data_IF_702914801850
#
_entry.id   IF_702914801850
#
_cell.length_a   1.000
_cell.length_b   1.000
_cell.length_c   1.000
_cell.angle_alpha   90.00
_cell.angle_beta   90.00
_cell.angle_gamma   90.00
#
_symmetry.space_group_name_H-M   'P 1'
#
loop_
_entity.id
_entity.type
_entity.pdbx_description
1 polymer ?
#
# COMPACT_ATOMS: atom_id res chain seq x y z
N UNK A 1 -14.46 -54.66 -26.27
CA UNK A 1 -13.32 -53.48 -26.07
C UNK A 1 -13.90 -52.58 -26.33
N UNK A 2 -13.48 -51.11 -25.84
CA UNK A 2 -13.67 -50.14 -25.83
C UNK A 2 -15.04 -49.48 -25.11
N UNK A 3 -15.05 -49.18 -24.07
CA UNK A 3 -16.54 -48.48 -22.97
C UNK A 3 -15.62 -47.32 -23.19
N UNK A 4 -15.61 -46.30 -23.80
CA UNK A 4 -15.12 -44.53 -23.29
C UNK A 4 -15.68 -44.43 -22.26
N UNK A 5 -15.31 -43.79 -20.98
CA UNK A 5 -15.90 -43.43 -19.97
C UNK A 5 -15.97 -41.71 -20.22
N UNK A 6 -16.57 -40.68 -19.77
CA UNK A 6 -17.04 -39.55 -20.14
C UNK A 6 -16.18 -38.78 -18.80
N UNK A 7 -15.85 -37.49 -19.65
CA UNK A 7 -15.02 -37.00 -18.99
C UNK A 7 -15.68 -36.58 -17.61
N UNK A 8 -14.54 -36.51 -16.54
CA UNK A 8 -14.38 -36.32 -14.98
C UNK A 8 -14.58 -35.00 -15.01
N UNK A 9 -15.63 -34.28 -14.91
CA UNK A 9 -15.39 -33.24 -14.18
C UNK A 9 -14.26 -32.48 -13.56
N UNK A 10 -13.45 -31.85 -13.71
CA UNK A 10 -12.28 -31.11 -12.83
C UNK A 10 -12.79 -30.73 -11.53
N UNK A 11 -12.91 -30.62 -9.97
CA UNK A 11 -13.43 -30.70 -9.22
C UNK A 11 -13.46 -28.17 -9.37
N UNK A 12 -14.42 -27.48 -9.38
CA UNK A 12 -14.21 -26.32 -9.57
C UNK A 12 -13.51 -25.89 -7.93
N UNK A 13 -12.25 -24.87 -8.10
CA UNK A 13 -12.03 -24.80 -6.93
C UNK A 13 -12.76 -23.80 -5.94
N UNK A 14 -13.76 -24.31 -4.90
CA UNK A 14 -14.56 -23.34 -4.36
C UNK A 14 -13.88 -22.52 -3.41
N UNK A 15 -14.54 -21.35 -3.02
CA UNK A 15 -14.39 -19.98 -2.75
C UNK A 15 -13.81 -20.68 -1.69
N UNK A 16 -14.06 -22.24 -0.92
CA UNK A 16 -13.83 -21.87 0.65
C UNK A 16 -11.89 -22.16 0.38
N UNK A 17 -11.58 -22.43 -0.52
CA UNK A 17 -9.74 -22.07 -0.90
C UNK A 17 -9.43 -21.05 -0.34
N UNK A 18 -10.03 -20.22 -1.72
CA UNK A 18 -10.07 -18.57 -1.95
C UNK A 18 -9.67 -18.09 -0.24
N UNK A 19 -10.65 -18.39 0.45
CA UNK A 19 -10.97 -17.63 2.16
C UNK A 19 -9.91 -17.91 2.76
N UNK A 20 -9.29 -19.33 2.79
CA UNK A 20 -8.28 -19.72 3.58
C UNK A 20 -6.84 -19.20 3.12
N UNK A 21 -6.75 -18.87 1.74
CA UNK A 21 -5.68 -18.13 1.57
C UNK A 21 -5.30 -16.62 1.96
N UNK A 22 -6.48 -16.36 2.01
CA UNK A 22 -6.33 -14.41 2.23
C UNK A 22 -6.50 -14.66 3.57
N UNK A 23 -6.65 -15.44 4.32
CA UNK A 23 -6.70 -15.78 5.83
C UNK A 23 -4.98 -15.70 6.21
N UNK A 24 -3.94 -16.56 5.46
CA UNK A 24 -3.12 -17.01 5.65
C UNK A 24 -2.29 -15.67 5.51
N UNK A 25 -2.57 -15.09 4.55
CA UNK A 25 -2.31 -13.65 4.06
C UNK A 25 -2.25 -12.32 5.12
N UNK A 26 -3.01 -12.38 5.76
CA UNK A 26 -3.69 -11.32 6.70
C UNK A 26 -3.48 -11.78 8.19
N UNK A 27 -2.87 -13.12 8.72
CA UNK A 27 -2.68 -13.47 9.89
C UNK A 27 -1.39 -12.65 10.47
N UNK A 28 -0.65 -12.37 9.76
CA UNK A 28 0.76 -11.12 10.11
C UNK A 28 -0.08 -10.08 10.55
N UNK A 29 -0.45 -10.01 10.36
CA UNK A 29 -0.93 -8.19 10.46
C UNK A 29 -1.86 -8.08 12.23
N UNK A 30 -2.03 -9.66 12.45
CA UNK A 30 -2.70 -9.71 14.14
C UNK A 30 -2.14 -8.95 15.20
N UNK A 31 -1.01 -8.84 15.34
CA UNK A 31 0.13 -8.37 16.34
C UNK A 31 0.43 -6.53 16.31
N UNK A 32 -0.01 -6.37 15.22
CA UNK A 32 0.03 -4.62 15.00
C UNK A 32 -1.34 -4.09 15.84
N UNK A 33 -2.17 -4.93 16.03
CA UNK A 33 -4.19 -4.69 15.84
C UNK A 33 -4.42 -4.90 17.18
N UNK A 34 -3.64 -5.70 18.00
CA UNK A 34 -3.76 -5.88 19.52
C UNK A 34 -3.91 -4.47 19.95
N UNK A 35 -4.67 -3.93 21.03
CA UNK A 35 -4.49 -3.03 21.92
C UNK A 35 -3.56 -3.10 23.16
N UNK A 36 -2.36 -3.70 22.98
CA UNK A 36 -1.71 -3.80 23.66
C UNK A 36 -0.44 -2.29 23.92
N UNK A 37 -1.15 -1.49 25.15
CA UNK A 37 -0.21 -1.03 25.65
C UNK A 37 1.34 -0.78 25.22
N UNK A 38 1.82 -1.86 24.76
CA UNK A 38 3.20 -2.19 24.37
C UNK A 38 4.32 -1.29 23.43
N UNK A 39 4.99 -0.52 24.27
CA UNK A 39 6.29 0.37 23.00
C UNK A 39 5.99 -0.48 21.11
N UNK A 40 5.77 -0.02 20.71
CA UNK A 40 6.21 -0.73 19.28
C UNK A 40 7.60 0.09 19.20
N UNK A 41 8.28 -0.84 19.44
CA UNK A 41 10.17 -0.80 18.90
C UNK A 41 9.84 -1.18 17.45
N UNK A 42 11.13 -0.79 16.88
CA UNK A 42 11.04 -0.60 15.19
C UNK A 42 11.23 -2.36 14.86
N UNK A 43 11.61 -3.19 15.95
CA UNK A 43 11.65 -4.72 15.75
C UNK A 43 10.44 -5.30 15.51
N UNK A 44 9.31 -5.10 15.87
CA UNK A 44 8.01 -5.44 15.54
C UNK A 44 7.40 -5.11 14.15
N UNK A 45 8.05 -4.34 13.73
CA UNK A 45 7.38 -3.72 11.66
C UNK A 45 8.33 -4.33 10.72
N UNK A 46 9.96 -4.97 11.27
CA UNK A 46 10.44 -6.01 10.43
C UNK A 46 9.82 -7.61 10.70
N UNK A 47 9.52 -7.76 12.00
CA UNK A 47 8.90 -9.11 12.11
C UNK A 47 7.49 -9.33 11.23
N UNK A 48 6.48 -8.03 11.35
CA UNK A 48 5.52 -7.76 10.64
C UNK A 48 6.00 -8.03 9.48
N UNK A 49 6.66 -7.06 8.41
CA UNK A 49 7.12 -7.28 7.15
C UNK A 49 7.34 -8.75 6.87
N UNK A 50 8.45 -9.15 7.34
CA UNK A 50 8.60 -10.42 7.12
C UNK A 50 7.43 -11.40 6.99
N UNK A 51 6.38 -11.66 8.42
CA UNK A 51 5.48 -12.02 8.25
C UNK A 51 4.78 -12.25 7.06
N UNK A 52 4.61 -10.63 6.95
CA UNK A 52 3.60 -10.31 5.49
C UNK A 52 4.02 -11.10 4.08
N UNK A 53 5.28 -10.79 4.47
CA UNK A 53 5.86 -11.12 3.25
C UNK A 53 5.72 -12.84 2.77
N UNK A 54 5.91 -13.60 4.16
CA UNK A 54 5.58 -15.05 4.17
C UNK A 54 4.48 -15.18 3.64
N UNK A 55 2.97 -14.75 4.13
CA UNK A 55 1.77 -14.73 3.72
C UNK A 55 1.41 -14.34 2.30
N UNK A 56 2.26 -13.24 1.42
CA UNK A 56 2.45 -13.53 0.32
C UNK A 56 2.65 -14.26 -0.58
N UNK A 57 3.75 -14.67 0.12
CA UNK A 57 4.86 -15.89 -0.61
C UNK A 57 3.59 -17.29 -0.77
N UNK A 58 2.93 -17.32 0.29
CA UNK A 58 2.13 -18.46 0.21
C UNK A 58 0.94 -18.53 -1.12
N UNK A 59 0.45 -16.92 -0.87
CA UNK A 59 -0.74 -16.64 -1.92
C UNK A 59 -0.48 -16.59 -3.15
N UNK A 60 0.78 -15.73 -3.68
CA UNK A 60 0.78 -15.61 -4.82
C UNK A 60 0.77 -17.17 -5.76
N UNK A 61 1.60 -17.96 -5.41
CA UNK A 61 1.92 -19.20 -6.32
C UNK A 61 0.02 -20.01 -6.24
N UNK A 62 -0.70 -19.92 -5.36
CA UNK A 62 -1.87 -20.41 -5.32
C UNK A 62 -2.82 -19.74 -6.40
N UNK A 63 -2.43 -18.18 -6.10
CA UNK A 63 -3.29 -17.48 -7.67
C UNK A 63 -3.29 -17.97 -8.70
N UNK A 64 -1.55 -17.93 -9.11
CA UNK A 64 -1.33 -18.44 -10.13
C UNK A 64 -1.41 -19.89 -10.58
N UNK A 65 -1.85 -20.66 -9.58
CA UNK A 65 -2.39 -22.08 -10.27
C UNK A 65 -3.55 -22.22 -10.20
N UNK A 66 -4.77 -21.19 -9.45
CA UNK A 66 -6.10 -21.21 -9.31
C UNK A 66 -6.39 -20.61 -11.00
N UNK A 67 -5.90 -19.93 -11.08
CA UNK A 67 -6.22 -19.16 -12.68
C UNK A 67 -5.89 -19.72 -13.88
N UNK A 68 -4.65 -20.90 -13.88
CA UNK A 68 -4.02 -21.53 -15.16
C UNK A 68 -5.06 -22.83 -14.82
N UNK A 69 -5.33 -23.31 -13.62
CA UNK A 69 -6.84 -24.24 -13.24
C UNK A 69 -8.04 -24.11 -14.16
N UNK A 70 -8.38 -22.16 -14.13
CA UNK A 70 -9.66 -21.54 -14.42
C UNK A 70 -9.44 -21.39 -16.07
N UNK A 71 -8.31 -22.03 -16.35
CA UNK A 71 -8.32 -21.38 -18.15
C UNK A 71 -7.56 -19.63 -18.75
N UNK A 72 -7.24 -19.34 -17.42
CA UNK A 72 -6.88 -17.37 -17.32
C UNK A 72 -5.93 -17.85 -18.02
N UNK A 73 -5.35 -16.90 -18.25
CA UNK A 73 -3.48 -15.68 -18.66
C UNK A 73 -2.90 -15.55 -17.11
N UNK A 74 -2.21 -15.89 -16.57
CA UNK A 74 -1.22 -15.51 -15.32
C UNK A 74 -1.00 -14.14 -16.04
N UNK A 75 -0.55 -14.23 -17.03
CA UNK A 75 0.34 -12.39 -17.33
C UNK A 75 -1.12 -11.37 -17.33
N UNK A 76 -2.06 -11.75 -17.66
CA UNK A 76 -3.09 -10.62 -17.83
C UNK A 76 -3.53 -10.66 -16.29
N UNK A 77 -3.13 -11.55 -15.53
CA UNK A 77 -4.01 -11.04 -13.96
C UNK A 77 -2.59 -10.16 -13.40
N UNK A 78 -1.39 -10.48 -13.50
CA UNK A 78 -0.35 -10.01 -13.19
C UNK A 78 -0.87 -8.19 -13.50
N UNK A 79 -0.53 -8.11 -14.60
CA UNK A 79 -1.09 -6.56 -15.33
C UNK A 79 -2.06 -6.63 -14.65
N UNK A 80 -3.11 -6.64 -14.03
CA UNK A 80 -4.25 -6.08 -13.59
C UNK A 80 -4.56 -5.98 -13.00
N UNK A 81 -3.60 -6.75 -11.53
CA UNK A 81 -3.49 -6.50 -10.13
C UNK A 81 -2.25 -5.45 -10.13
N UNK A 82 -1.15 -5.21 -11.20
CA UNK A 82 -0.09 -4.59 -10.67
C UNK A 82 -0.55 -2.99 -10.90
N UNK A 83 0.22 -2.13 -9.82
CA UNK A 83 -0.27 -0.82 -10.55
C UNK A 83 0.31 -0.04 -11.32
N UNK A 84 0.01 0.61 -12.45
CA UNK A 84 0.29 1.02 -13.61
C UNK A 84 1.83 1.34 -13.88
N UNK A 85 2.26 1.85 -12.95
CA UNK A 85 3.99 2.12 -12.98
C UNK A 85 4.63 0.94 -12.69
N UNK A 86 3.57 -0.27 -12.71
CA UNK A 86 4.83 -1.34 -12.91
C UNK A 86 4.46 -2.39 -14.29
N UNK A 87 3.53 -1.97 -14.88
CA UNK A 87 3.17 -2.29 -16.36
C UNK A 87 4.16 -2.01 -17.53
N UNK A 88 5.20 -2.60 -17.81
CA UNK A 88 5.72 -1.93 -19.48
C UNK A 88 5.09 -3.28 -20.68
N UNK A 89 5.19 -2.47 -21.48
CA UNK A 89 4.77 -3.23 -22.89
C UNK A 89 3.56 -4.29 -22.62
N UNK A 90 2.81 -4.14 -21.99
CA UNK A 90 1.18 -4.60 -21.55
C UNK A 90 2.00 -6.02 -20.60
N UNK A 91 3.47 -6.13 -19.61
CA UNK A 91 3.39 -6.88 -19.18
C UNK A 91 3.93 -6.28 -17.55
N UNK A 92 3.13 -6.66 -16.19
CA UNK A 92 4.04 -6.38 -14.98
C UNK A 92 5.64 -7.35 -14.97
N UNK A 93 6.14 -5.97 -14.77
CA UNK A 93 7.52 -5.57 -14.69
C UNK A 93 8.42 -5.54 -13.42
N UNK A 94 7.72 -5.60 -12.58
CA UNK A 94 7.85 -5.67 -10.73
C UNK A 94 7.43 -6.58 -10.05
N UNK A 95 8.79 -6.84 -9.35
CA UNK A 95 8.46 -8.35 -8.28
C UNK A 95 7.27 -7.85 -7.39
N UNK A 96 6.44 -8.21 -7.05
CA UNK A 96 5.10 -7.50 -5.96
C UNK A 96 5.56 -7.52 -4.89
N UNK A 97 6.44 -8.63 -4.81
CA UNK A 97 7.32 -8.96 -3.02
C UNK A 97 8.34 -8.62 -2.66
N UNK A 98 8.97 -8.32 -3.66
CA UNK A 98 9.97 -6.77 -3.59
C UNK A 98 9.53 -6.20 -3.03
N UNK A 99 8.71 -5.64 -4.30
CA UNK A 99 8.13 -3.96 -3.67
C UNK A 99 7.55 -3.74 -2.49
N UNK A 100 6.74 -4.91 -2.19
CA UNK A 100 6.05 -4.67 -0.94
C UNK A 100 7.19 -5.04 0.36
N UNK A 101 8.19 -4.95 0.26
CA UNK A 101 9.32 -5.72 1.56
C UNK A 101 10.05 -4.48 1.27
N UNK A 102 10.43 -3.76 0.53
CA UNK A 102 10.48 -2.59 0.38
C UNK A 102 9.79 -1.30 1.23
N UNK A 103 8.94 -1.66 0.33
CA UNK A 103 7.95 -0.49 1.05
C UNK A 103 7.77 -0.32 2.41
N UNK A 104 7.99 -1.76 3.26
CA UNK A 104 7.62 -2.41 4.61
C UNK A 104 8.91 -1.93 5.12
N UNK A 105 10.50 -1.97 4.64
CA UNK A 105 11.59 -1.74 4.99
C UNK A 105 11.72 -0.15 5.27
N UNK A 106 11.48 0.25 4.56
CA UNK A 106 11.91 1.77 3.98
C UNK A 106 10.64 2.48 4.38
N UNK A 107 9.83 1.95 5.02
CA UNK A 107 8.57 3.22 4.35
C UNK A 107 7.98 4.27 3.19
N UNK A 108 9.26 3.30 2.04
CA UNK A 108 8.90 4.06 0.56
C UNK A 108 7.60 3.73 -0.22
N UNK A 109 6.58 4.34 -0.30
CA UNK A 109 5.88 3.91 -1.55
C UNK A 109 6.31 4.03 -2.99
N UNK A 110 5.64 3.08 -3.55
CA UNK A 110 6.07 1.90 -4.76
C UNK A 110 5.32 1.83 -5.50
N UNK A 111 3.58 1.96 -5.55
CA UNK A 111 2.23 2.04 -6.15
C UNK A 111 2.14 3.33 -6.79
N UNK A 112 1.68 3.27 -7.97
CA UNK A 112 1.36 5.15 -9.05
C UNK A 112 2.54 5.56 -9.02
N UNK A 113 3.41 5.79 -7.97
CA UNK A 113 4.38 6.86 -8.18
C UNK A 113 5.79 5.97 -7.16
N UNK A 114 6.47 6.15 -7.41
CA UNK A 114 7.85 6.61 -8.70
C UNK A 114 7.49 5.82 -10.19
N UNK A 115 8.06 6.86 -11.68
CA UNK A 115 8.19 6.41 -12.39
C UNK A 115 8.43 4.77 -12.21
N UNK A 116 8.33 3.72 -13.78
CA UNK A 116 9.28 2.62 -13.50
C UNK A 116 10.42 2.52 -13.44
N UNK A 117 11.27 3.16 -13.71
CA UNK A 117 12.65 3.23 -13.96
C UNK A 117 13.46 3.32 -12.14
N UNK A 118 12.61 4.47 -11.81
CA UNK A 118 13.09 4.38 -10.28
C UNK A 118 12.19 3.45 -9.65
N UNK A 119 11.20 2.69 -10.03
CA UNK A 119 11.06 1.38 -8.83
C UNK A 119 12.52 0.16 -9.21
N UNK A 120 12.32 0.73 -10.25
CA UNK A 120 13.84 -0.53 -10.87
C UNK A 120 14.99 -0.15 -10.06
N UNK A 121 15.20 0.90 -9.86
CA UNK A 121 16.66 1.51 -9.13
C UNK A 121 16.30 1.12 -7.82
N UNK A 122 15.18 1.30 -7.07
CA UNK A 122 14.54 1.55 -5.64
C UNK A 122 15.02 -0.08 -4.97
N UNK A 123 14.44 -0.84 -6.16
CA UNK A 123 14.55 -2.36 -6.16
C UNK A 123 16.06 -2.78 -5.90
N UNK A 124 16.72 -2.71 -6.89
CA UNK A 124 17.63 -2.79 -7.28
C UNK A 124 19.18 -2.58 -5.97
N UNK A 125 18.87 -1.47 -5.45
CA UNK A 125 19.39 -0.75 -4.21
C UNK A 125 18.96 -1.51 -2.62
N UNK A 126 17.39 -2.23 -2.22
CA UNK A 126 17.10 -3.11 -1.71
C UNK A 126 17.90 -4.02 -1.83
N UNK A 127 18.02 -4.78 -2.51
CA UNK A 127 18.99 -6.11 -2.97
C UNK A 127 20.24 -6.13 -2.82
N UNK A 128 21.10 -5.10 -2.83
CA UNK A 128 22.72 -4.39 -2.86
C UNK A 128 23.01 -3.47 -1.79
N UNK A 129 23.45 -4.07 -0.89
CA UNK A 129 23.51 -3.41 0.77
C UNK A 129 24.53 -2.34 0.37
N UNK A 130 25.40 -2.23 -0.65
CA UNK A 130 26.14 -1.46 -1.25
C UNK A 130 25.28 0.28 -1.83
N UNK A 131 24.26 -0.22 -1.83
CA UNK A 131 23.14 0.98 -2.54
C UNK A 131 21.95 1.26 -1.27
N UNK A 132 22.29 2.69 -0.85
CA UNK A 132 21.37 3.27 -0.23
C UNK A 132 19.94 3.91 -1.08
N UNK A 133 18.88 3.23 -0.81
CA UNK A 133 17.97 3.42 -1.07
C UNK A 133 17.28 4.94 -1.15
N UNK A 134 17.90 5.81 0.13
CA UNK A 134 17.49 6.85 0.47
C UNK A 134 18.72 8.00 -0.85
N UNK A 135 19.48 7.55 -1.17
CA UNK A 135 20.60 8.17 -2.20
C UNK A 135 19.87 7.63 -3.68
N UNK A 136 18.88 6.85 -3.81
CA UNK A 136 18.30 6.64 -5.23
C UNK A 136 17.58 7.84 -5.33
N UNK A 137 16.36 7.53 -3.97
CA UNK A 137 15.43 8.82 -3.88
C UNK A 137 15.72 10.44 -4.03
N UNK A 138 17.22 10.62 -3.49
CA UNK A 138 17.65 11.89 -3.35
C UNK A 138 17.94 12.58 -5.01
N UNK A 139 18.60 11.38 -5.89
CA UNK A 139 19.16 11.46 -6.96
C UNK A 139 18.43 11.38 -8.18
N UNK A 140 17.29 10.30 -7.90
CA UNK A 140 15.72 10.37 -9.08
C UNK A 140 14.69 11.59 -8.12
N UNK A 141 14.95 12.49 -7.61
CA UNK A 141 14.25 13.54 -7.21
C UNK A 141 13.32 14.05 -8.53
N UNK A 142 13.76 14.92 -9.20
CA UNK A 142 13.40 15.28 -10.10
C UNK A 142 12.53 14.63 -11.31
N UNK A 143 12.67 13.51 -11.94
CA UNK A 143 11.91 12.59 -12.44
C UNK A 143 10.47 11.72 -11.13
N UNK A 144 11.12 11.81 -10.23
CA UNK A 144 9.58 11.83 -9.56
C UNK A 144 8.82 12.38 -9.46
N UNK A 145 9.58 13.74 -8.92
CA UNK A 145 8.44 14.81 -9.07
C UNK A 145 7.77 15.03 -10.19
N UNK A 146 8.25 14.81 -11.33
CA UNK A 146 7.31 14.71 -12.80
C UNK A 146 6.65 13.92 -13.15
N UNK A 147 7.00 12.85 -12.50
CA UNK A 147 5.95 11.39 -12.36
C UNK A 147 4.56 11.97 -11.71
N UNK A 148 4.61 12.83 -10.20
CA UNK A 148 3.70 12.85 -9.45
C UNK A 148 3.33 14.36 -9.93
N UNK A 149 3.73 14.90 -10.86
CA UNK A 149 2.99 16.34 -11.59
C UNK A 149 2.00 15.42 -12.89
N UNK A 150 2.63 14.45 -13.32
CA UNK A 150 1.91 13.54 -14.48
C UNK A 150 1.02 13.18 -14.22
N UNK A 151 0.66 12.44 -12.75
CA UNK A 151 -0.56 11.68 -12.17
C UNK A 151 -1.35 12.59 -11.71
N UNK A 152 -1.46 13.49 -11.61
CA UNK A 152 -2.29 15.02 -10.78
C UNK A 152 -2.93 15.58 -11.86
N UNK A 153 -1.93 15.71 -13.30
CA UNK A 153 -2.85 16.28 -14.22
C UNK A 153 -3.74 15.17 -15.09
N UNK A 154 -3.40 13.87 -14.42
CA UNK A 154 -4.53 12.76 -14.99
C UNK A 154 -5.98 13.00 -14.12
N UNK A 155 -5.74 12.95 -12.91
CA UNK A 155 -6.52 12.70 -11.80
C UNK A 155 -7.36 14.54 -11.61
N UNK A 156 -7.08 15.56 -12.01
CA UNK A 156 -7.38 16.90 -12.49
C UNK A 156 -8.18 16.80 -13.51
N UNK A 157 -8.66 16.13 -14.34
CA UNK A 157 -10.04 15.95 -14.92
C UNK A 157 -10.98 15.64 -14.59
N UNK A 158 -11.67 14.99 -13.45
CA UNK A 158 -12.47 14.97 -12.58
C UNK A 158 -13.02 16.21 -11.17
N UNK A 159 -14.05 16.69 -11.18
CA UNK A 159 -14.81 17.92 -10.46
C UNK A 159 -14.16 17.57 -8.81
N UNK A 160 -14.78 16.03 -8.47
CA UNK A 160 -14.22 15.64 -7.15
C UNK A 160 -13.31 15.71 -6.73
N UNK A 161 -12.00 15.38 -7.75
CA UNK A 161 -10.68 15.49 -7.20
C UNK A 161 -9.98 16.66 -6.88
N UNK A 162 -10.18 17.81 -7.46
CA UNK A 162 -9.99 18.86 -7.42
C UNK A 162 -9.47 19.62 -6.51
N UNK A 163 -10.25 19.26 -5.13
CA UNK A 163 -9.68 20.27 -3.82
C UNK A 163 -8.09 19.21 -3.33
N UNK A 164 -8.06 18.33 -3.70
CA UNK A 164 -6.82 16.70 -3.10
C UNK A 164 -6.17 17.13 -4.04
N UNK A 165 -6.19 17.20 -5.23
CA UNK A 165 -4.84 17.71 -6.28
C UNK A 165 -4.03 18.46 -6.39
N UNK A 166 -5.32 19.81 -5.47
CA UNK A 166 -4.36 20.83 -5.24
C UNK A 166 -3.62 21.07 -4.48
N UNK A 167 -4.01 20.33 -3.12
CA UNK A 167 -3.67 20.52 -1.71
C UNK A 167 -1.90 19.23 -2.42
N UNK A 168 -2.22 18.19 -3.54
CA UNK A 168 -1.24 17.38 -3.53
C UNK A 168 -0.01 18.25 -4.64
N UNK A 169 -0.51 18.76 -5.63
CA UNK A 169 0.58 19.85 -6.23
C UNK A 169 1.09 21.29 -5.43
N UNK A 170 0.26 22.07 -4.12
CA UNK A 170 0.86 22.90 -3.23
C UNK A 170 2.57 22.24 -2.60
N UNK A 171 1.95 20.53 -2.53
CA UNK A 171 3.28 19.87 -1.78
C UNK A 171 4.37 19.78 -2.52
N UNK A 172 4.14 19.30 -4.15
CA UNK A 172 4.83 19.05 -4.92
C UNK A 172 5.92 19.85 -5.32
N UNK A 173 4.67 21.62 -5.09
CA UNK A 173 5.73 22.56 -5.57
C UNK A 173 6.69 23.03 -4.78
N UNK A 174 6.01 22.99 -3.54
CA UNK A 174 6.58 23.58 -2.14
C UNK A 174 7.88 22.55 -2.08
N UNK A 175 8.15 21.43 -2.37
CA UNK A 175 9.37 20.50 -2.67
C UNK A 175 10.32 20.82 -3.48
N UNK A 176 9.49 21.30 -5.09
CA UNK A 176 10.41 21.73 -5.80
C UNK A 176 11.42 23.38 -5.34
N UNK A 177 10.68 23.83 -4.13
CA UNK A 177 11.13 24.93 -4.41
C UNK A 177 12.29 24.60 -2.81
N UNK A 178 12.40 23.34 -2.50
CA UNK A 178 13.29 23.08 -1.27
C UNK A 178 12.70 23.61 0.41
N UNK A 179 11.08 23.85 -0.07
CA UNK A 179 10.60 23.76 0.92
C UNK A 179 10.01 23.25 1.99
N UNK A 180 10.97 22.10 2.64
CA UNK A 180 10.47 21.03 3.67
C UNK A 180 9.34 20.90 4.03
N UNK A 181 9.67 22.03 5.34
CA UNK A 181 8.37 21.71 6.32
C UNK A 181 7.00 22.09 5.51
N UNK A 182 6.73 22.88 4.77
CA UNK A 182 5.37 23.07 4.12
C UNK A 182 5.23 21.80 3.37
N UNK A 183 5.87 21.14 2.02
CA UNK A 183 5.98 20.22 1.64
C UNK A 183 5.27 18.85 2.15
N UNK A 184 5.85 18.23 3.23
CA UNK A 184 5.65 17.68 4.29
C UNK A 184 4.50 17.52 4.94
N UNK A 185 4.58 18.89 5.55
CA UNK A 185 2.82 19.25 6.24
C UNK A 185 1.60 19.00 5.41
N UNK A 186 2.16 19.39 4.00
CA UNK A 186 0.85 19.08 3.04
C UNK A 186 0.67 17.68 2.74
N UNK A 187 1.28 17.62 2.52
CA UNK A 187 1.54 15.64 2.01
C UNK A 187 0.87 15.10 3.29
N UNK A 188 1.25 15.52 4.50
CA UNK A 188 0.71 14.77 5.40
C UNK A 188 -0.86 14.88 5.96
N UNK A 189 -1.04 16.08 6.29
CA UNK A 189 -2.35 16.61 5.87
C UNK A 189 -3.46 15.71 5.15
N UNK A 190 -2.87 15.76 3.58
CA UNK A 190 -4.04 15.43 2.96
C UNK A 190 -3.82 13.51 3.18
N UNK A 191 -2.54 12.92 3.18
CA UNK A 191 -2.50 12.07 3.70
C UNK A 191 -3.63 11.21 5.00
N UNK A 192 -3.61 11.93 5.95
CA UNK A 192 -4.49 11.96 6.95
C UNK A 192 -6.54 12.17 6.44
N UNK A 193 -6.40 12.85 5.44
CA UNK A 193 -7.55 12.91 5.19
C UNK A 193 -8.07 11.84 3.99
N UNK A 194 -7.01 11.55 3.36
CA UNK A 194 -7.10 10.75 2.10
C UNK A 194 -7.55 8.98 2.87
N UNK A 195 -6.67 8.74 4.30
CA UNK A 195 -6.95 8.03 5.08
C UNK A 195 -8.17 7.80 5.91
N UNK A 196 -8.45 9.15 6.47
CA UNK A 196 -9.59 8.86 7.16
C UNK A 196 -11.25 8.55 6.17
N UNK A 197 -10.82 9.70 4.63
CA UNK A 197 -11.97 9.30 3.93
C UNK A 197 -12.29 7.87 3.42
N UNK A 198 -10.88 6.87 3.16
CA UNK A 198 -11.04 5.88 3.00
C UNK A 198 -11.84 4.79 4.56
N UNK A 199 -11.54 5.37 5.31
CA UNK A 199 -12.07 4.50 6.63
C UNK A 199 -13.64 4.51 6.64
N UNK A 200 -13.89 6.37 6.55
CA UNK A 200 -15.02 6.68 6.69
C UNK A 200 -16.14 6.11 5.31
N UNK A 201 -15.53 5.71 4.67
CA UNK A 201 -15.98 4.64 2.93
C UNK A 201 -16.29 3.59 3.58
N UNK A 202 -15.39 2.76 3.85
CA UNK A 202 -15.24 1.32 4.38
C UNK A 202 -15.94 1.23 5.28
N UNK A 203 -16.17 1.84 6.64
CA UNK A 203 -16.98 1.99 7.87
C UNK A 203 -17.71 2.63 8.14
N UNK A 204 -18.45 3.59 7.43
CA UNK A 204 -19.31 4.85 7.59
C UNK A 204 -19.10 5.26 8.60
N UNK A 205 -20.04 6.50 8.90
CA UNK A 205 -20.23 7.89 9.99
C UNK A 205 -19.61 7.52 11.01
N UNK A 206 -20.46 5.95 11.92
CA UNK A 206 -20.97 5.54 13.06
C UNK A 206 -18.97 6.02 13.90
N UNK A 207 -17.74 6.18 13.45
CA UNK A 207 -16.63 5.31 14.11
C UNK A 207 -15.16 6.28 13.90
N UNK A 208 -15.44 7.63 13.93
CA UNK A 208 -14.80 8.97 14.07
C UNK A 208 -13.39 8.36 14.68
N UNK A 209 -13.34 6.95 15.73
CA UNK A 209 -12.25 7.14 16.80
C UNK A 209 -11.38 6.47 17.13
N UNK A 210 -11.63 5.28 16.17
CA UNK A 210 -10.86 3.90 16.66
C UNK A 210 -9.47 3.77 16.19
N UNK A 211 -8.83 2.97 16.46
CA UNK A 211 -7.32 3.09 15.74
C UNK A 211 -7.20 2.04 14.79
N UNK A 212 -7.08 3.02 13.28
CA UNK A 212 -7.59 2.87 12.01
C UNK A 212 -6.53 1.33 11.83
N UNK A 213 -5.20 0.99 12.26
CA UNK A 213 -4.54 -0.17 12.01
C UNK A 213 -5.65 -0.99 13.02
N UNK A 214 -6.47 -1.05 13.55
CA UNK A 214 -7.75 -2.10 14.74
C UNK A 214 -8.37 -2.83 13.69
N UNK A 215 -8.81 -1.87 12.85
CA UNK A 215 -9.97 -2.72 11.84
C UNK A 215 -9.47 -3.28 10.96
N UNK A 216 -8.24 -2.94 10.31
CA UNK A 216 -7.94 -4.28 9.07
C UNK A 216 -7.75 -5.65 9.61
N UNK A 217 -8.21 -5.76 10.96
CA UNK A 217 -7.95 -7.09 11.73
C UNK A 217 -10.28 -7.76 11.28
N UNK A 218 -11.06 -7.16 11.13
CA UNK A 218 -11.99 -7.30 10.96
C UNK A 218 -12.35 -7.73 9.55
N UNK A 219 -11.59 -6.81 8.67
CA UNK A 219 -11.85 -7.26 6.90
C UNK A 219 -10.66 -8.68 6.80
N UNK A 220 -9.60 -8.98 7.52
CA UNK A 220 -9.08 -9.99 7.17
C UNK A 220 -9.89 -11.23 7.88
N UNK A 221 -10.19 -10.98 8.87
CA UNK A 221 -11.31 -12.62 9.35
C UNK A 221 -12.60 -12.61 8.69
N UNK A 222 -12.93 -11.67 7.87
CA UNK A 222 -14.24 -11.55 7.10
C UNK A 222 -14.25 -12.12 5.56
N UNK A 223 -13.54 -11.46 4.66
CA UNK A 223 -12.80 -11.81 3.78
C UNK A 223 -12.58 -13.69 3.53
N UNK A 224 -11.85 -13.97 4.68
CA UNK A 224 -12.30 -15.56 5.02
C UNK A 224 -13.27 -16.29 5.17
N UNK A 225 -14.33 -15.67 5.50
CA UNK A 225 -15.91 -16.34 6.02
C UNK A 225 -16.73 -16.09 4.39
N UNK A 226 -16.48 -14.87 3.46
CA UNK A 226 -17.16 -14.84 2.43
C UNK A 226 -16.89 -15.17 1.25
N UNK A 227 -15.80 -16.00 0.96
CA UNK A 227 -15.68 -16.37 -0.61
C UNK A 227 -15.65 -15.60 -1.67
N UNK A 228 -14.59 -14.73 -1.28
CA UNK A 228 -14.35 -13.41 -2.19
C UNK A 228 -14.75 -13.68 -3.81
N UNK A 229 -14.88 -13.27 -4.96
CA UNK A 229 -14.77 -13.44 -6.00
C UNK A 229 -13.06 -12.95 -6.67
N UNK A 230 -12.77 -13.96 -7.76
CA UNK A 230 -11.17 -14.02 -7.66
C UNK A 230 -10.69 -12.64 -8.51
N UNK A 231 -11.66 -11.70 -8.80
CA UNK A 231 -11.49 -10.48 -9.06
C UNK A 231 -10.83 -9.20 -8.20
N UNK A 232 -12.02 -9.44 -6.72
CA UNK A 232 -11.60 -8.62 -5.81
C UNK A 232 -10.45 -8.91 -4.95
N UNK A 233 -9.50 -10.36 -4.86
CA UNK A 233 -8.18 -10.33 -4.50
C UNK A 233 -7.21 -9.85 -5.56
N UNK A 234 -7.13 -9.13 -6.88
CA UNK A 234 -6.59 -8.54 -7.61
C UNK A 234 -6.30 -7.15 -6.87
N UNK A 235 -7.62 -6.22 -7.04
CA UNK A 235 -7.60 -5.03 -6.06
C UNK A 235 -7.15 -5.16 -4.96
N UNK A 236 -7.06 -6.08 -4.29
CA UNK A 236 -6.61 -6.09 -2.73
C UNK A 236 -4.96 -6.18 -2.53
N UNK A 237 -4.18 -6.79 -3.69
CA UNK A 237 -2.90 -6.58 -4.10
C UNK A 237 -2.03 -5.37 -4.10
N UNK A 238 -3.05 -4.63 -5.02
CA UNK A 238 -3.04 -3.06 -5.20
C UNK A 238 -2.80 -2.13 -4.50
N UNK A 239 -4.03 -2.21 -3.64
CA UNK A 239 -4.24 -1.69 -2.21
C UNK A 239 -3.62 -1.68 -1.36
N UNK A 240 -2.90 -3.44 -0.91
CA UNK A 240 -2.00 -3.52 -0.23
C UNK A 240 -0.37 -2.85 -0.56
N UNK A 241 0.07 -2.63 -1.83
CA UNK A 241 1.12 -2.17 -2.17
C UNK A 241 0.48 -0.99 -2.32
N UNK A 242 -0.31 0.27 -2.15
CA UNK A 242 -0.18 1.24 -1.81
C UNK A 242 -0.41 1.64 -0.08
N UNK A 243 -1.04 0.39 0.55
CA UNK A 243 -0.56 1.26 1.88
C UNK A 243 0.08 0.41 2.57
N UNK A 244 1.14 -0.13 2.91
CA UNK A 244 2.06 -0.48 3.33
C UNK A 244 3.09 0.25 3.45
N UNK A 245 3.56 1.15 2.78
CA UNK A 245 4.07 1.92 3.11
C UNK A 245 3.61 2.96 4.77
N UNK A 246 2.14 3.04 4.70
CA UNK A 246 1.69 3.84 5.85
C UNK A 246 1.86 3.49 7.48
N UNK A 247 2.45 2.25 7.15
CA UNK A 247 2.90 1.46 8.81
C UNK A 247 4.18 1.92 8.94
N UNK A 248 4.77 2.50 8.55
CA UNK A 248 6.02 2.85 8.96
C UNK A 248 5.49 4.61 8.93
N UNK A 249 4.82 4.91 8.48
CA UNK A 249 4.49 6.42 8.09
C UNK A 249 3.31 6.73 9.71
N UNK A 250 2.57 6.06 9.67
CA UNK A 250 1.77 5.74 11.28
C UNK A 250 2.19 4.95 12.34
N UNK A 251 3.38 4.70 12.77
CA UNK A 251 3.90 3.98 13.57
C UNK A 251 3.93 4.72 14.72
N UNK A 252 3.82 4.35 15.98
CA UNK A 252 2.77 5.26 17.23
C UNK A 252 4.28 5.95 17.90
N UNK A 253 4.43 7.15 18.15
CA UNK A 253 5.74 7.75 18.94
C UNK A 253 4.80 8.80 20.02
N UNK A 254 5.34 9.05 20.79
CA UNK A 254 5.27 10.19 21.66
C UNK A 254 6.66 11.09 22.36
N UNK A 255 6.86 12.16 22.58
CA UNK A 255 7.93 13.02 23.19
C UNK A 255 7.85 11.66 24.54
N UNK A 256 6.46 11.35 25.54
CA UNK A 256 6.99 10.53 26.46
C UNK A 256 7.33 9.36 26.32
N UNK A 257 7.70 8.64 25.12
CA UNK A 257 8.12 7.03 24.98
C UNK A 257 9.57 6.84 25.39
N UNK A 258 9.97 7.92 25.97
CA UNK A 258 11.44 7.98 26.00
C UNK A 258 12.43 7.11 25.22
N UNK A 259 12.04 6.90 23.24
CA UNK A 259 12.60 6.88 22.53
C UNK A 259 13.00 7.47 21.65
N UNK A 260 14.07 8.22 20.63
CA UNK A 260 14.25 9.14 20.23
C UNK A 260 13.00 9.16 19.07
N UNK A 261 12.86 10.60 18.43
CA UNK A 261 12.27 10.54 17.50
C UNK A 261 12.37 9.47 16.26
N UNK A 262 11.20 9.07 15.50
CA UNK A 262 12.12 8.52 14.06
C UNK A 262 12.84 8.90 13.34
N UNK A 263 13.55 8.77 12.61
CA UNK A 263 14.53 9.70 11.44
C UNK A 263 13.75 9.79 10.07
N UNK A 264 13.15 8.64 10.06
CA UNK A 264 11.96 8.71 8.83
C UNK A 264 10.81 8.99 8.53
N UNK A 265 10.14 9.27 7.44
CA UNK A 265 9.03 10.10 7.91
C UNK A 265 8.14 9.84 8.53
N UNK A 266 7.76 10.41 9.55
CA UNK A 266 6.63 10.30 10.75
C UNK A 266 5.52 10.63 10.29
N UNK A 267 4.27 10.73 10.33
CA UNK A 267 2.71 11.82 10.35
C UNK A 267 2.78 12.06 11.92
N UNK A 268 2.99 11.65 12.81
CA UNK A 268 2.92 11.37 14.16
C UNK A 268 4.20 12.99 14.64
N UNK A 269 5.02 12.90 14.51
CA UNK A 269 6.22 13.64 14.06
C UNK A 269 5.88 14.67 13.51
N UNK A 270 5.56 14.89 12.59
CA UNK A 270 4.94 16.06 11.19
C UNK A 270 3.85 16.34 11.73
N UNK A 271 2.86 16.02 12.22
CA UNK A 271 1.87 16.89 13.09
C UNK A 271 1.68 17.56 14.57
N UNK A 272 2.68 17.08 14.65
CA UNK A 272 2.85 17.08 16.43
C UNK A 272 3.71 17.60 16.82
N UNK A 273 5.27 17.07 16.23
CA UNK A 273 6.24 17.76 16.93
C UNK A 273 7.75 18.07 15.29
N UNK A 274 6.74 18.53 14.34
CA UNK A 274 7.80 19.17 13.38
C UNK A 274 9.05 19.79 13.77
N UNK A 275 9.44 20.12 14.99
CA UNK A 275 10.90 20.59 15.21
C UNK A 275 11.51 20.08 15.58
N UNK A 276 11.38 18.49 15.37
CA UNK A 276 12.05 17.18 16.18
C UNK A 276 13.29 17.15 15.16
N UNK A 277 14.24 17.22 15.67
CA UNK A 277 15.63 17.17 14.48
C UNK A 277 15.33 15.96 14.13
N UNK A 278 15.90 16.06 12.67
CA UNK A 278 16.01 14.99 11.26
C UNK A 278 14.56 14.36 10.81
N UNK A 279 13.69 14.70 10.98
CA UNK A 279 12.57 14.79 10.66
C UNK A 279 12.10 15.00 9.60
N UNK A 280 12.27 16.62 9.40
CA UNK A 280 12.51 17.19 8.14
C UNK A 280 13.47 17.04 7.17
N UNK A 281 13.72 16.55 6.38
CA UNK A 281 14.59 15.79 5.38
C UNK A 281 14.26 16.37 3.99
N UNK A 282 15.08 16.47 2.96
CA UNK A 282 14.53 16.29 1.92
C UNK A 282 13.90 15.12 1.19
N UNK A 283 14.24 13.98 1.56
CA UNK A 283 13.98 12.66 1.54
C UNK A 283 12.55 12.35 2.18
N UNK A 284 12.42 12.81 3.34
CA UNK A 284 11.25 12.68 4.56
C UNK A 284 9.94 13.17 3.80
N UNK A 285 10.31 14.66 3.06
CA UNK A 285 9.33 15.56 2.15
C UNK A 285 9.21 14.67 0.91
N UNK A 286 10.07 14.20 0.59
CA UNK A 286 9.52 13.39 -0.61
C UNK A 286 8.75 12.23 -0.31
N UNK A 287 9.32 10.93 0.40
CA UNK A 287 8.42 10.27 0.98
C UNK A 287 6.97 10.65 1.45
N UNK A 288 6.44 11.78 2.42
CA UNK A 288 5.45 11.99 2.19
C UNK A 288 4.69 12.69 1.26
N UNK A 289 5.08 13.99 0.20
CA UNK A 289 4.47 13.63 -1.03
C UNK A 289 4.44 12.14 -2.36
N UNK A 290 5.30 11.29 -2.47
CA UNK A 290 4.97 10.35 -3.19
C UNK A 290 3.65 9.77 -2.60
N UNK A 291 4.01 9.43 -1.22
CA UNK A 291 2.82 8.97 -0.20
C UNK A 291 1.15 8.78 -0.61
N UNK A 292 0.92 10.82 -0.41
CA UNK A 292 0.11 11.27 -0.03
C UNK A 292 -0.48 11.10 -2.26
N UNK A 293 0.58 11.67 -3.02
CA UNK A 293 -0.22 10.97 -4.44
C UNK A 293 -0.78 9.37 -4.82
N UNK A 294 0.10 8.90 -4.35
CA UNK A 294 0.13 7.40 -4.35
C UNK A 294 -1.53 7.22 -3.93
N UNK A 295 -1.79 7.67 -2.81
CA UNK A 295 -3.09 7.54 -1.87
C UNK A 295 -4.06 8.14 -3.04
N UNK A 296 -4.18 9.06 -3.34
CA UNK A 296 -5.18 10.32 -4.30
C UNK A 296 -5.14 9.19 -5.49
N UNK A 297 -3.81 8.60 -6.08
CA UNK A 297 -4.22 7.66 -7.40
C UNK A 297 -4.68 6.49 -7.42
N UNK A 298 -4.90 5.82 -5.42
CA UNK A 298 -6.00 4.88 -5.61
C UNK A 298 -7.14 5.21 -5.35
N UNK A 299 -7.58 6.46 -4.15
CA UNK A 299 -8.76 6.97 -4.25
C UNK A 299 -9.56 6.99 -5.55
N UNK A 300 -9.00 7.33 -6.67
CA UNK A 300 -9.10 8.17 -7.77
C UNK A 300 -9.84 6.98 -8.68
N UNK A 301 -8.70 5.80 -8.81
CA UNK A 301 -8.54 4.73 -9.78
C UNK A 301 -9.11 3.42 -9.26
N UNK A 302 -9.01 3.50 -8.00
CA UNK A 302 -10.11 2.00 -7.58
C UNK A 302 -11.33 3.03 -6.66
N UNK A 303 -11.87 3.96 -6.01
CA UNK A 303 -12.68 4.42 -5.08
C UNK A 303 -12.64 3.52 -3.84
N UNK A 304 -11.53 2.79 -3.48
CA UNK A 304 -11.67 1.82 -2.26
C UNK A 304 -12.49 0.44 -2.43
N UNK A 305 -13.12 0.30 -3.84
CA UNK A 305 -13.81 -0.51 -4.04
C UNK A 305 -14.14 -2.20 -3.47
N UNK A 306 -12.82 -2.14 -3.32
CA UNK A 306 -12.18 -3.68 -2.73
C UNK A 306 -12.59 -3.76 -1.38
N UNK A 307 -12.36 -2.73 -0.56
CA UNK A 307 -12.70 -2.42 1.08
C UNK A 307 -14.11 -2.42 1.29
N UNK A 308 -14.85 -1.23 -0.12
CA UNK A 308 -16.13 -1.57 0.41
C UNK A 308 -17.29 -2.94 -0.18
N UNK A 309 -16.42 -3.60 -0.94
CA UNK A 309 -17.13 -5.34 -0.85
C UNK A 309 -16.80 -5.89 0.30
N UNK A 310 -15.50 -5.54 1.40
CA UNK A 310 -14.85 -6.43 2.37
C UNK A 310 -16.02 -6.03 2.90
N UNK A 311 -16.28 -4.68 3.76
CA UNK A 311 -16.79 -4.63 4.39
C UNK A 311 -19.03 -4.47 4.12
N UNK A 312 -19.09 -4.53 3.14
CA UNK A 312 -20.46 -4.96 2.65
C UNK A 312 -20.98 -6.31 3.35
N UNK A 313 -20.16 -7.24 3.38
CA UNK A 313 -20.19 -8.34 3.55
C UNK A 313 -19.79 -8.95 5.13
N UNK A 314 -19.92 -7.16 5.64
CA UNK A 314 -19.75 -7.29 7.48
C UNK A 314 -21.25 -6.91 7.89
N UNK A 315 -22.45 -6.86 7.16
CA UNK A 315 -23.29 -6.13 7.01
C UNK A 315 -24.59 -7.12 6.71
N UNK A 316 -24.38 -8.27 5.79
CA UNK A 316 -25.29 -9.19 5.90
C UNK A 316 -24.97 -10.40 6.61
#
# INVERSE_FOLDING_TARGET
MSTDAPGGERPAATGDEFAFAAADLLRPFRPLVQPAAAELSAEPTRQLADSIGRAIDGFWPWVERTARASGKRVDELHRRAAPPNWVSDGKADVDYFAAVRLSLAHGVPLAWVPDPETVKLLLAAHDDEAVSVHAVLDDRREPILDHCDRRLDELDRTPAAAPSVRVAREAVRALRLDLLSPAQSAATNLIDELVRTAFTIVYGDRHSHAPALSRVQTLSERARSAGLPFFASLGILRELATVMPLLNAMAPWSPGSGAPAPTSFSRQVTSHHITAPDQVTRTNALVAVLTAVSLLCQEHDSHWHTWKILSALETG
#
